data_IF_117607424422
#
_entry.id   IF_117607424422
#
_cell.length_a   1.000
_cell.length_b   1.000
_cell.length_c   1.000
_cell.angle_alpha   90.00
_cell.angle_beta   90.00
_cell.angle_gamma   90.00
#
_symmetry.space_group_name_H-M   'P 1'
#
loop_
_entity.id
_entity.type
_entity.pdbx_description
1 polymer ?
#
# COMPACT_ATOMS: atom_id res chain seq x y z
N UNK A 1 -58.84 16.81 -18.79
CA UNK A 1 -58.27 16.29 -17.45
C UNK A 1 -57.69 15.90 -16.99
N UNK A 2 -56.15 16.71 -17.43
CA UNK A 2 -55.13 15.74 -17.44
C UNK A 2 -54.63 15.36 -15.79
N UNK A 3 -54.46 14.18 -15.87
CA UNK A 3 -53.71 13.47 -14.38
C UNK A 3 -52.52 14.47 -13.76
N UNK A 4 -52.49 14.93 -12.67
CA UNK A 4 -50.89 15.05 -12.01
C UNK A 4 -50.11 14.83 -12.56
N UNK A 5 -48.66 14.88 -12.89
CA UNK A 5 -47.59 14.27 -12.81
C UNK A 5 -47.84 13.39 -11.40
N UNK A 6 -47.30 12.45 -11.26
CA UNK A 6 -47.53 11.20 -10.22
C UNK A 6 -45.97 11.56 -9.43
N UNK A 7 -44.88 11.86 -9.85
CA UNK A 7 -43.59 11.79 -9.50
C UNK A 7 -42.46 12.78 -9.99
N UNK A 8 -41.60 13.63 -9.72
CA UNK A 8 -40.29 14.29 -9.62
C UNK A 8 -40.41 14.28 -11.32
N UNK A 9 -40.03 13.11 -11.65
CA UNK A 9 -39.55 12.59 -12.85
C UNK A 9 -40.49 12.67 -14.14
N UNK A 10 -41.44 12.55 -14.22
CA UNK A 10 -43.07 12.53 -14.31
C UNK A 10 -43.25 14.04 -15.25
N UNK A 11 -43.02 14.93 -14.12
CA UNK A 11 -43.20 16.51 -14.28
C UNK A 11 -42.23 17.40 -14.90
N UNK A 12 -40.58 16.27 -14.93
CA UNK A 12 -39.87 16.85 -15.72
C UNK A 12 -39.86 16.88 -17.37
N UNK A 13 -40.68 15.34 -17.78
CA UNK A 13 -41.17 14.96 -18.52
C UNK A 13 -42.15 15.95 -19.73
N UNK A 14 -43.52 16.08 -18.77
CA UNK A 14 -44.12 16.67 -19.12
C UNK A 14 -43.71 17.75 -19.69
N UNK A 15 -42.94 18.65 -18.54
CA UNK A 15 -42.54 20.31 -18.96
C UNK A 15 -41.38 20.15 -20.23
N UNK A 16 -40.53 19.28 -20.44
CA UNK A 16 -39.57 18.74 -21.71
C UNK A 16 -40.67 18.93 -23.09
N UNK A 17 -41.62 17.74 -22.68
CA UNK A 17 -42.59 17.31 -23.81
C UNK A 17 -43.46 18.58 -24.10
N UNK A 18 -44.12 19.27 -23.19
CA UNK A 18 -44.65 20.80 -24.00
C UNK A 18 -43.77 21.59 -24.13
N UNK A 19 -42.53 22.34 -24.08
CA UNK A 19 -41.88 23.06 -24.51
C UNK A 19 -41.04 22.22 -25.60
N UNK A 20 -40.95 21.33 -26.32
CA UNK A 20 -40.73 20.46 -27.22
C UNK A 20 -41.61 20.94 -28.46
N UNK A 21 -43.10 20.37 -28.02
CA UNK A 21 -44.30 20.62 -28.74
C UNK A 21 -44.47 22.08 -28.98
N UNK A 22 -44.19 23.08 -28.16
CA UNK A 22 -44.25 24.60 -28.74
C UNK A 22 -43.36 24.95 -29.87
N UNK A 23 -42.02 24.13 -30.52
CA UNK A 23 -41.10 24.37 -31.58
C UNK A 23 -41.14 23.53 -32.36
N UNK A 24 -42.15 22.20 -32.37
CA UNK A 24 -41.71 21.19 -33.29
C UNK A 24 -43.45 20.52 -33.19
N UNK A 25 -43.72 20.19 -34.61
CA UNK A 25 -45.20 19.92 -34.13
C UNK A 25 -45.46 18.31 -34.12
N UNK A 26 -46.76 17.93 -33.21
CA UNK A 26 -46.74 16.47 -32.47
C UNK A 26 -46.08 15.53 -33.63
N UNK A 27 -46.88 15.31 -34.56
CA UNK A 27 -46.28 14.33 -36.02
C UNK A 27 -44.50 14.30 -35.56
N UNK A 28 -44.11 15.24 -35.69
CA UNK A 28 -42.43 15.51 -35.89
C UNK A 28 -41.96 14.45 -34.56
N UNK A 29 -42.50 15.29 -33.40
CA UNK A 29 -42.31 14.58 -32.11
C UNK A 29 -42.48 13.27 -31.73
N UNK A 30 -44.06 12.69 -32.42
CA UNK A 30 -43.84 10.94 -32.22
C UNK A 30 -43.22 10.54 -33.64
N UNK A 31 -42.79 10.82 -34.46
CA UNK A 31 -42.22 10.15 -35.47
C UNK A 31 -40.42 10.08 -34.96
N UNK A 32 -40.29 11.13 -34.49
CA UNK A 32 -39.20 10.77 -33.49
C UNK A 32 -38.63 10.07 -32.51
N UNK A 33 -39.79 10.11 -31.57
CA UNK A 33 -39.60 8.75 -30.72
C UNK A 33 -39.89 7.53 -31.06
N UNK A 34 -40.97 7.46 -32.17
CA UNK A 34 -40.43 6.25 -33.10
C UNK A 34 -39.74 5.50 -33.37
N UNK A 35 -38.78 7.19 -34.03
CA UNK A 35 -37.00 6.66 -34.28
C UNK A 35 -36.09 5.86 -33.22
N UNK A 36 -36.43 6.99 -31.63
CA UNK A 36 -35.59 6.51 -31.02
C UNK A 36 -35.76 5.72 -30.40
N UNK A 37 -37.48 4.68 -30.29
CA UNK A 37 -37.56 3.71 -29.62
C UNK A 37 -36.95 2.73 -31.10
N UNK A 38 -36.67 2.56 -31.65
CA UNK A 38 -36.52 1.54 -32.81
C UNK A 38 -34.79 1.40 -32.75
N UNK A 39 -34.40 2.64 -32.43
CA UNK A 39 -32.88 3.00 -32.03
C UNK A 39 -32.46 2.27 -30.99
N UNK A 40 -33.09 2.04 -30.12
CA UNK A 40 -33.12 1.84 -28.49
C UNK A 40 -32.74 0.72 -28.29
N UNK A 41 -33.51 -0.59 -29.02
CA UNK A 41 -32.84 -1.99 -29.15
C UNK A 41 -31.48 -1.85 -30.19
N UNK A 42 -31.02 -1.72 -30.80
CA UNK A 42 -29.80 -1.21 -31.19
C UNK A 42 -28.60 0.10 -30.75
N UNK A 43 -29.28 0.48 -29.36
CA UNK A 43 -28.23 1.13 -28.52
C UNK A 43 -27.30 0.32 -27.71
N UNK A 44 -25.66 0.46 -27.56
CA UNK A 44 -25.33 -0.38 -26.99
C UNK A 44 -25.28 0.28 -25.17
N UNK A 45 -26.52 -0.03 -24.69
CA UNK A 45 -26.84 0.02 -23.23
C UNK A 45 -25.85 -1.29 -22.42
N UNK A 46 -24.98 -0.94 -21.85
CA UNK A 46 -24.20 -1.89 -21.67
C UNK A 46 -22.78 -1.31 -20.44
N UNK A 47 -23.04 -2.00 -19.54
CA UNK A 47 -21.73 -1.42 -18.19
C UNK A 47 -20.39 -0.76 -19.67
N UNK A 48 -19.48 -0.39 -18.68
CA UNK A 48 -18.37 -0.16 -19.03
C UNK A 48 -17.53 -0.71 -19.61
N UNK A 49 -17.22 -1.96 -18.70
CA UNK A 49 -16.89 -3.42 -18.99
C UNK A 49 -17.28 -4.06 -20.44
N UNK A 50 -18.67 -3.99 -20.56
CA UNK A 50 -18.95 -4.57 -21.11
C UNK A 50 -18.88 -4.11 -22.78
N UNK A 51 -18.91 -2.35 -22.57
CA UNK A 51 -18.36 -1.73 -23.83
C UNK A 51 -17.42 -2.20 -24.29
N UNK A 52 -16.22 -1.69 -23.21
CA UNK A 52 -14.45 -1.82 -23.57
C UNK A 52 -14.39 -3.61 -23.85
N UNK A 53 -15.03 -4.78 -23.70
CA UNK A 53 -15.07 -6.02 -24.09
C UNK A 53 -15.60 -5.94 -25.54
N UNK A 54 -16.80 -5.17 -25.52
CA UNK A 54 -17.17 -5.22 -27.13
C UNK A 54 -15.64 -4.58 -28.05
N UNK A 55 -15.29 -3.25 -28.06
CA UNK A 55 -14.85 -2.20 -28.40
C UNK A 55 -13.53 -3.25 -28.64
N UNK A 56 -12.71 -4.53 -27.52
CA UNK A 56 -11.41 -4.99 -27.88
C UNK A 56 -12.05 -6.28 -28.47
N UNK A 57 -13.19 -6.78 -28.81
CA UNK A 57 -13.83 -7.74 -29.72
C UNK A 57 -13.71 -7.43 -30.97
N UNK A 58 -14.82 -6.35 -31.55
CA UNK A 58 -14.67 -5.69 -32.53
C UNK A 58 -13.41 -5.43 -33.34
N UNK A 59 -12.40 -4.58 -32.47
CA UNK A 59 -10.78 -4.33 -33.20
C UNK A 59 -9.76 -5.05 -32.03
N UNK A 60 -9.69 -6.25 -32.41
CA UNK A 60 -8.89 -7.50 -31.94
C UNK A 60 -7.80 -7.38 -32.83
N UNK A 61 -7.65 -7.23 -34.13
CA UNK A 61 -6.95 -7.45 -35.15
C UNK A 61 -5.73 -6.14 -34.72
N UNK A 62 -6.94 -4.70 -34.86
CA UNK A 62 -6.23 -3.35 -34.85
C UNK A 62 -5.48 -3.49 -33.15
N UNK A 63 -6.22 -3.81 -31.94
CA UNK A 63 -5.46 -3.65 -30.92
C UNK A 63 -4.40 -4.67 -30.54
N UNK A 64 -3.84 -5.66 -31.58
CA UNK A 64 -2.92 -6.65 -31.44
C UNK A 64 -3.51 -8.19 -30.09
N UNK A 65 -4.85 -7.80 -29.72
CA UNK A 65 -4.98 -9.11 -29.02
C UNK A 65 -5.21 -10.09 -29.39
N UNK A 66 -5.92 -11.58 -28.92
CA UNK A 66 -6.14 -12.30 -29.36
C UNK A 66 -7.90 -12.03 -29.70
N UNK A 67 -8.00 -12.64 -30.77
CA UNK A 67 -9.25 -12.55 -31.37
C UNK A 67 -10.64 -13.40 -30.31
N UNK A 68 -10.00 -14.19 -29.37
CA UNK A 68 -10.64 -14.14 -28.31
C UNK A 68 -10.60 -13.83 -27.05
N UNK A 69 -10.82 -12.80 -26.44
CA UNK A 69 -10.83 -12.20 -25.38
C UNK A 69 -11.39 -13.44 -24.43
N UNK A 70 -10.48 -13.45 -23.73
CA UNK A 70 -11.12 -14.96 -22.78
C UNK A 70 -12.01 -14.62 -21.78
N UNK A 71 -12.26 -15.15 -20.95
CA UNK A 71 -13.07 -15.23 -19.51
C UNK A 71 -12.52 -14.00 -18.49
N UNK A 72 -13.61 -12.82 -18.51
CA UNK A 72 -13.16 -12.10 -17.37
C UNK A 72 -13.43 -12.01 -15.98
N UNK A 73 -12.20 -12.35 -15.48
CA UNK A 73 -12.32 -12.36 -13.74
C UNK A 73 -11.87 -11.30 -13.25
N UNK A 74 -12.43 -11.55 -11.89
CA UNK A 74 -12.48 -10.57 -10.66
C UNK A 74 -11.23 -10.71 -9.97
N UNK A 75 -10.65 -9.70 -10.24
CA UNK A 75 -9.11 -9.23 -9.51
C UNK A 75 -8.84 -9.72 -8.14
N UNK A 76 -9.70 -9.17 -7.50
CA UNK A 76 -9.66 -10.09 -6.29
C UNK A 76 -9.61 -11.76 -6.19
N UNK A 77 -10.48 -12.92 -6.75
CA UNK A 77 -10.29 -13.85 -6.59
C UNK A 77 -8.64 -14.71 -6.85
N UNK A 78 -7.91 -13.94 -8.08
CA UNK A 78 -6.61 -13.95 -8.49
C UNK A 78 -5.45 -13.88 -7.30
N UNK A 79 -6.22 -12.41 -6.78
CA UNK A 79 -5.51 -11.81 -5.68
C UNK A 79 -4.87 -13.20 -4.88
N UNK A 80 -6.44 -13.33 -4.00
CA UNK A 80 -6.00 -14.19 -2.95
C UNK A 80 -5.54 -15.34 -3.36
N UNK A 81 -5.98 -15.84 -4.33
CA UNK A 81 -4.53 -17.32 -4.64
C UNK A 81 -3.37 -16.90 -4.98
N UNK A 82 -2.85 -15.56 -5.50
CA UNK A 82 -1.55 -15.21 -5.51
C UNK A 82 -1.20 -14.68 -4.28
N UNK A 83 -1.79 -14.56 -3.19
CA UNK A 83 -1.58 -14.54 -1.35
C UNK A 83 -1.36 -16.44 -0.98
N UNK A 84 -2.34 -16.71 -1.21
CA UNK A 84 -2.05 -17.91 -0.82
C UNK A 84 -0.95 -18.59 -1.24
N UNK A 85 -0.26 -18.48 -2.50
CA UNK A 85 0.61 -18.87 -3.17
C UNK A 85 2.27 -18.21 -2.33
N UNK A 86 2.59 -16.77 -2.41
CA UNK A 86 2.77 -16.12 -1.58
C UNK A 86 3.22 -16.61 -0.37
N UNK A 87 1.97 -17.20 0.58
CA UNK A 87 2.22 -17.57 1.49
C UNK A 87 3.21 -19.03 1.56
N UNK A 88 2.90 -19.83 1.00
CA UNK A 88 3.35 -21.17 0.35
C UNK A 88 5.15 -20.63 0.29
N UNK A 89 5.40 -20.16 -0.65
CA UNK A 89 6.67 -19.74 -1.34
C UNK A 89 7.56 -19.37 0.26
N UNK A 90 6.57 -18.09 0.86
CA UNK A 90 7.81 -17.30 2.03
C UNK A 90 7.86 -18.53 3.14
N UNK A 91 7.35 -19.64 3.33
CA UNK A 91 7.65 -20.91 4.26
C UNK A 91 8.94 -21.27 4.03
N UNK A 92 9.42 -21.37 2.54
CA UNK A 92 10.36 -22.11 1.83
C UNK A 92 11.54 -21.40 1.95
N UNK A 93 11.37 -19.99 1.47
CA UNK A 93 11.85 -19.02 0.55
C UNK A 93 12.39 -17.79 2.02
N UNK A 94 12.05 -17.46 2.92
CA UNK A 94 11.99 -16.20 3.75
C UNK A 94 13.77 -17.12 4.29
N UNK A 95 14.15 -17.90 4.47
CA UNK A 95 15.15 -18.47 5.21
C UNK A 95 15.62 -17.40 6.37
N UNK A 96 16.93 -17.16 6.92
CA UNK A 96 17.22 -16.86 8.13
C UNK A 96 17.88 -15.49 7.75
N UNK A 97 18.59 -14.86 6.09
CA UNK A 97 18.46 -13.48 6.00
C UNK A 97 17.46 -12.66 6.17
N UNK A 98 17.33 -11.83 7.73
CA UNK A 98 16.74 -10.74 8.14
C UNK A 98 17.02 -9.35 7.24
N UNK A 99 18.10 -9.49 6.59
CA UNK A 99 18.25 -8.13 5.35
C UNK A 99 17.55 -7.92 4.21
N UNK A 100 16.84 -9.38 4.05
CA UNK A 100 15.86 -9.50 2.97
C UNK A 100 14.72 -9.19 3.37
N UNK A 101 14.32 -8.96 4.19
CA UNK A 101 12.75 -8.88 5.15
C UNK A 101 11.91 -9.39 4.44
N UNK A 102 12.53 -11.02 3.95
CA UNK A 102 11.40 -11.85 3.70
C UNK A 102 10.88 -12.92 5.44
N UNK A 103 11.63 -12.80 6.00
CA UNK A 103 11.70 -13.16 7.42
C UNK A 103 10.37 -12.09 8.20
N UNK A 104 10.25 -11.16 8.16
CA UNK A 104 9.73 -9.84 8.81
C UNK A 104 8.25 -10.05 7.89
N UNK A 105 8.26 -10.83 6.53
CA UNK A 105 6.91 -10.74 5.42
C UNK A 105 6.58 -11.91 5.87
N UNK A 106 7.15 -13.12 6.31
CA UNK A 106 6.85 -14.35 6.46
C UNK A 106 5.97 -14.76 8.34
N UNK A 107 6.72 -13.57 8.99
CA UNK A 107 6.36 -13.61 10.56
C UNK A 107 4.83 -12.76 10.52
N UNK A 108 4.54 -11.88 9.65
CA UNK A 108 3.24 -11.45 9.33
C UNK A 108 2.25 -12.04 9.30
N UNK A 109 0.90 -12.48 10.06
CA UNK A 109 -0.18 -13.36 9.67
C UNK A 109 -0.87 -13.03 8.34
N UNK A 110 -1.09 -14.22 7.63
CA UNK A 110 -1.30 -13.85 5.92
C UNK A 110 -2.72 -13.26 6.13
N UNK A 111 -3.44 -12.40 6.96
CA UNK A 111 -4.54 -11.08 6.29
C UNK A 111 -3.51 -9.92 6.56
N UNK A 112 -2.61 -9.91 7.61
CA UNK A 112 -1.79 -9.08 7.64
C UNK A 112 -1.08 -8.74 6.40
N UNK A 113 -0.93 -9.64 6.11
CA UNK A 113 0.20 -9.64 4.93
C UNK A 113 -0.40 -9.97 3.44
N UNK A 114 -1.67 -10.41 3.55
CA UNK A 114 -2.68 -9.88 2.53
C UNK A 114 -3.29 -8.35 2.43
N UNK A 115 -2.91 -7.85 3.24
CA UNK A 115 -3.55 -6.55 3.52
C UNK A 115 -2.53 -5.55 2.90
N UNK A 116 -1.12 -5.63 3.09
CA UNK A 116 -0.02 -4.70 2.86
C UNK A 116 -0.02 -5.57 1.52
N UNK A 117 -0.11 -6.33 0.93
CA UNK A 117 0.30 -7.22 -0.70
C UNK A 117 -0.75 -5.77 -1.26
N UNK A 118 -2.22 -6.46 -0.66
CA UNK A 118 -3.48 -5.46 -1.77
C UNK A 118 -3.09 -3.88 -1.79
N UNK A 119 -2.52 -3.54 -0.64
CA UNK A 119 -2.07 -1.95 -0.91
C UNK A 119 -0.60 -1.34 -1.43
N UNK A 120 -0.20 -2.28 -1.44
CA UNK A 120 1.37 -2.28 -2.26
C UNK A 120 1.05 -2.49 -3.90
N UNK A 121 0.01 -3.54 -4.47
CA UNK A 121 -0.42 -3.54 -5.56
C UNK A 121 -1.11 -2.89 -6.50
N UNK A 122 -1.81 -1.92 -6.02
CA UNK A 122 -2.58 -0.52 -6.20
C UNK A 122 -1.65 -0.02 -7.22
N UNK A 123 -2.45 0.64 -8.17
CA UNK A 123 -1.62 1.16 -9.50
C UNK A 123 -1.02 2.71 -8.77
N UNK A 124 0.37 3.18 -9.36
CA UNK A 124 0.42 4.24 -8.57
C UNK A 124 1.16 4.34 -7.09
N UNK A 125 0.82 3.27 -6.07
CA UNK A 125 1.65 3.13 -5.08
C UNK A 125 2.92 2.51 -4.93
N UNK A 126 3.56 3.93 -4.18
CA UNK A 126 5.26 3.28 -4.24
C UNK A 126 5.22 2.45 -2.62
N UNK A 127 5.81 1.82 -2.55
CA UNK A 127 6.05 0.85 -1.45
C UNK A 127 7.48 2.17 -0.88
N UNK A 128 6.97 2.82 0.17
CA UNK A 128 7.98 3.57 1.29
C UNK A 128 8.45 2.93 2.15
N UNK A 129 9.46 2.64 2.48
CA UNK A 129 10.10 1.80 3.61
C UNK A 129 11.34 3.24 4.09
N UNK A 130 11.90 2.74 5.10
CA UNK A 130 12.81 3.41 5.46
C UNK A 130 14.05 3.03 5.32
N UNK A 131 15.13 3.75 5.60
CA UNK A 131 16.12 3.22 5.21
C UNK A 131 16.85 1.88 6.05
N UNK A 132 17.43 1.04 4.84
CA UNK A 132 17.65 -0.06 5.47
C UNK A 132 19.06 -0.10 5.75
N UNK A 133 19.77 0.49 4.93
CA UNK A 133 20.92 0.71 5.35
C UNK A 133 21.23 1.69 6.82
N UNK A 134 20.33 2.54 6.63
CA UNK A 134 20.45 3.19 8.34
C UNK A 134 20.77 2.28 9.23
N UNK A 135 19.20 1.45 9.03
CA UNK A 135 19.26 0.24 10.25
C UNK A 135 20.19 -0.95 9.86
N UNK A 136 21.00 -0.97 9.32
CA UNK A 136 22.37 -2.22 8.81
C UNK A 136 23.57 -1.30 9.51
N UNK A 137 23.44 -0.24 9.32
CA UNK A 137 24.75 0.53 9.93
C UNK A 137 24.78 0.73 11.09
N UNK A 138 23.38 0.49 12.24
CA UNK A 138 23.63 0.43 13.68
C UNK A 138 23.91 -0.64 14.11
N UNK A 139 24.09 -2.01 13.28
CA UNK A 139 24.93 -3.01 13.89
C UNK A 139 26.57 -3.58 12.69
N UNK A 140 26.50 -2.74 12.03
CA UNK A 140 28.01 -2.43 11.64
C UNK A 140 29.02 -1.73 12.57
N UNK A 141 28.29 -1.05 13.22
CA UNK A 141 29.29 0.18 14.46
C UNK A 141 29.59 -0.94 14.82
N UNK A 142 30.99 -1.45 15.15
CA UNK A 142 31.10 -2.49 16.16
C UNK A 142 31.47 -1.65 17.66
N UNK A 143 31.60 -0.70 17.87
CA UNK A 143 32.17 0.08 18.70
C UNK A 143 30.74 1.17 19.56
N UNK A 144 29.81 1.07 18.65
CA UNK A 144 28.35 1.95 19.53
C UNK A 144 28.06 1.10 20.77
N UNK A 145 28.04 -0.33 21.03
CA UNK A 145 27.13 -0.79 22.06
C UNK A 145 28.61 -0.25 23.31
N UNK A 146 29.67 -0.07 23.01
CA UNK A 146 30.61 0.30 24.26
C UNK A 146 30.82 1.83 24.17
N UNK A 147 30.30 2.67 22.88
CA UNK A 147 30.39 4.31 23.55
C UNK A 147 28.78 4.45 24.50
N UNK A 148 28.10 3.94 23.75
CA UNK A 148 26.75 4.22 24.60
C UNK A 148 26.89 3.64 26.67
N UNK A 149 27.67 2.41 26.49
CA UNK A 149 28.06 1.90 27.68
C UNK A 149 28.67 2.83 28.80
N UNK A 150 30.08 3.45 27.97
CA UNK A 150 30.93 4.60 28.21
C UNK A 150 30.41 5.77 28.84
N UNK A 151 29.08 6.34 27.79
CA UNK A 151 28.72 7.60 28.08
C UNK A 151 27.48 7.13 29.12
N UNK A 152 27.03 6.48 29.20
CA UNK A 152 25.96 6.08 30.24
C UNK A 152 26.50 6.14 31.53
N UNK A 153 28.26 5.56 32.12
CA UNK A 153 28.34 5.30 32.67
C UNK A 153 28.71 7.17 33.46
N UNK A 154 29.69 8.22 32.94
CA UNK A 154 29.62 9.03 32.94
C UNK A 154 28.43 10.28 33.39
N UNK A 155 27.17 10.17 32.98
CA UNK A 155 26.46 10.94 32.94
C UNK A 155 25.87 11.53 34.06
N UNK A 156 26.30 12.94 34.18
CA UNK A 156 25.60 13.18 35.54
C UNK A 156 24.14 13.44 36.21
N UNK A 157 23.99 12.00 36.43
CA UNK A 157 22.43 11.98 37.25
C UNK A 157 21.92 12.74 38.19
N UNK A 158 20.54 12.99 38.31
CA UNK A 158 20.01 13.39 39.89
C UNK A 158 20.23 12.68 40.57
N UNK A 159 20.10 12.53 41.99
CA UNK A 159 19.97 11.51 42.83
C UNK A 159 19.10 10.69 42.98
N UNK A 160 19.44 10.18 43.00
CA UNK A 160 18.49 8.17 43.04
C UNK A 160 18.45 8.11 41.57
N UNK A 161 18.31 8.70 40.65
CA UNK A 161 17.91 8.39 38.93
C UNK A 161 18.57 7.41 38.64
N UNK A 162 18.36 6.72 37.97
CA UNK A 162 19.04 5.57 37.17
C UNK A 162 18.43 5.08 35.75
N UNK A 163 17.03 5.23 35.71
CA UNK A 163 16.14 4.63 34.81
C UNK A 163 17.30 5.02 33.36
N UNK A 164 17.71 6.14 32.97
CA UNK A 164 18.22 6.52 31.55
C UNK A 164 19.37 5.60 31.29
N UNK A 165 20.14 5.49 32.28
CA UNK A 165 21.58 4.78 32.41
C UNK A 165 21.21 3.35 31.63
N UNK A 166 20.22 2.80 32.17
CA UNK A 166 19.80 1.04 32.26
C UNK A 166 19.14 1.32 30.87
N UNK A 167 18.56 2.20 30.47
CA UNK A 167 17.93 2.44 28.96
C UNK A 167 18.76 2.34 27.99
N UNK A 168 19.55 3.28 28.16
CA UNK A 168 20.81 3.27 27.06
C UNK A 168 21.91 1.96 27.35
N UNK A 169 21.74 0.98 28.43
CA UNK A 169 22.34 -0.17 28.47
C UNK A 169 21.43 -1.00 27.74
N UNK A 170 20.44 -1.13 27.94
CA UNK A 170 19.36 -2.20 27.01
C UNK A 170 19.73 -2.22 25.65
N UNK A 171 19.72 -0.74 25.07
CA UNK A 171 20.11 -0.07 23.65
C UNK A 171 20.88 -0.68 23.09
N UNK A 172 22.12 -0.54 24.53
CA UNK A 172 23.45 -1.07 23.85
C UNK A 172 23.77 -2.60 23.57
N UNK A 173 22.82 -3.33 24.67
CA UNK A 173 22.50 -4.79 24.44
C UNK A 173 21.98 -5.19 23.23
N UNK A 174 21.45 -4.38 23.18
CA UNK A 174 20.24 -4.86 21.61
C UNK A 174 20.92 -4.51 20.17
N UNK A 175 22.02 -3.52 20.20
CA UNK A 175 23.07 -3.10 19.28
C UNK A 175 24.26 -4.53 18.97
N UNK A 176 24.56 -4.42 20.46
CA UNK A 176 25.44 -5.83 20.66
C UNK A 176 25.36 -7.20 19.92
N UNK A 177 23.41 -7.75 20.10
CA UNK A 177 23.68 -9.07 19.84
C UNK A 177 23.53 -9.12 18.11
N UNK A 178 23.22 -7.80 17.52
CA UNK A 178 23.28 -7.74 15.64
C UNK A 178 21.96 -9.24 15.41
N UNK A 179 21.03 -9.07 16.24
CA UNK A 179 20.12 -9.95 15.60
C UNK A 179 18.70 -8.70 15.52
N UNK A 180 18.28 -8.49 14.33
CA UNK A 180 17.21 -7.99 13.68
C UNK A 180 16.21 -8.98 13.44
N UNK A 181 15.82 -10.12 14.03
CA UNK A 181 14.94 -10.66 14.17
C UNK A 181 14.34 -10.55 16.01
N UNK A 182 15.26 -10.15 16.84
CA UNK A 182 15.30 -10.31 18.55
C UNK A 182 13.79 -9.51 18.46
N UNK A 183 13.04 -10.00 19.65
CA UNK A 183 11.65 -9.46 19.73
C UNK A 183 12.23 -8.20 20.77
N UNK A 184 12.16 -7.17 20.95
CA UNK A 184 12.56 -5.91 21.29
C UNK A 184 11.29 -5.04 21.54
N UNK A 185 11.14 -5.39 23.63
CA UNK A 185 10.77 -4.26 24.42
C UNK A 185 11.17 -2.88 23.62
N UNK A 186 10.24 -2.05 22.80
CA UNK A 186 10.73 -0.82 22.78
C UNK A 186 9.82 0.37 23.54
N UNK A 187 8.76 -0.21 24.12
CA UNK A 187 8.09 1.09 24.48
C UNK A 187 8.84 1.74 25.92
N UNK A 188 9.87 0.92 26.64
CA UNK A 188 10.78 1.74 27.62
C UNK A 188 11.72 2.30 26.80
N UNK A 189 12.40 2.16 25.59
CA UNK A 189 13.66 2.66 25.13
C UNK A 189 12.51 3.81 24.37
N UNK A 190 11.59 4.34 24.22
CA UNK A 190 10.78 5.57 23.64
C UNK A 190 11.35 6.52 24.48
N UNK A 191 11.10 6.59 25.76
CA UNK A 191 11.74 7.56 26.75
C UNK A 191 12.50 8.56 26.48
N UNK A 192 13.74 7.79 25.26
CA UNK A 192 15.20 8.34 24.89
C UNK A 192 14.59 9.19 24.31
N UNK A 193 13.85 9.54 23.34
CA UNK A 193 13.14 9.96 22.24
C UNK A 193 12.95 11.44 22.66
N UNK A 194 12.17 11.34 23.61
CA UNK A 194 11.80 12.87 24.37
C UNK A 194 12.86 13.59 25.33
N UNK A 195 13.32 14.42 25.40
CA UNK A 195 14.00 15.95 25.42
C UNK A 195 13.73 16.42 27.13
N UNK A 196 12.38 16.48 27.30
CA UNK A 196 11.53 15.78 28.68
C UNK A 196 12.50 14.99 29.63
N UNK A 197 12.01 13.87 29.22
CA UNK A 197 12.97 12.77 29.82
C UNK A 197 14.26 12.74 30.24
N UNK A 198 15.46 13.17 29.12
CA UNK A 198 16.51 13.48 29.45
C UNK A 198 16.47 14.25 30.66
N UNK A 199 15.85 15.41 30.62
CA UNK A 199 16.65 16.59 31.73
C UNK A 199 15.49 16.09 32.94
N UNK A 200 14.42 15.12 33.07
CA UNK A 200 14.02 14.87 34.20
C UNK A 200 15.32 13.91 35.02
N UNK A 201 15.79 13.45 33.87
CA UNK A 201 16.90 12.42 34.60
C UNK A 201 18.42 12.93 35.12
N UNK A 202 19.01 13.80 34.34
CA UNK A 202 20.46 14.68 34.30
C UNK A 202 20.02 16.05 35.35
N UNK A 203 21.55 16.19 36.09
CA UNK A 203 21.57 17.14 36.51
C UNK A 203 20.87 18.26 35.49
N UNK A 204 20.39 19.43 36.07
CA UNK A 204 19.64 20.70 35.55
C UNK A 204 20.58 21.84 35.24
N UNK A 205 21.87 21.23 35.64
CA UNK A 205 23.32 22.27 35.58
C UNK A 205 24.09 21.72 33.98
N UNK A 206 23.81 20.30 33.61
CA UNK A 206 24.64 19.74 32.94
C UNK A 206 23.65 19.21 31.31
N UNK A 207 22.22 19.35 31.78
CA UNK A 207 21.31 18.90 31.02
C UNK A 207 21.94 19.43 29.33
N UNK A 208 21.71 20.21 29.16
CA UNK A 208 21.99 20.97 27.67
C UNK A 208 23.01 20.64 27.24
N UNK A 209 24.43 20.28 27.94
CA UNK A 209 25.67 19.99 27.30
C UNK A 209 25.48 18.30 27.06
N UNK A 210 24.76 17.49 28.07
CA UNK A 210 24.79 15.94 27.60
C UNK A 210 23.89 15.79 26.34
N UNK A 211 22.68 16.80 26.30
CA UNK A 211 22.28 16.76 25.00
C UNK A 211 22.45 16.68 23.51
N UNK A 212 23.39 17.95 23.87
CA UNK A 212 24.45 18.40 22.61
C UNK A 212 25.41 17.06 22.52
N UNK A 213 25.79 16.25 23.11
CA UNK A 213 26.10 15.08 22.95
C UNK A 213 26.30 14.39 21.81
N UNK A 214 27.19 14.38 20.82
CA UNK A 214 27.18 13.07 19.65
C UNK A 214 26.39 12.05 19.68
N UNK A 215 26.83 11.26 21.07
CA UNK A 215 26.38 10.08 21.48
C UNK A 215 24.96 9.73 22.07
N UNK A 216 24.40 11.36 22.71
CA UNK A 216 22.99 11.40 22.94
C UNK A 216 21.98 11.59 21.83
N UNK A 217 22.69 12.04 20.80
CA UNK A 217 21.74 12.03 19.54
C UNK A 217 21.82 10.79 18.88
N UNK A 218 23.04 9.91 18.41
CA UNK A 218 23.09 8.82 18.07
C UNK A 218 22.18 7.77 19.17
N UNK A 219 22.05 7.75 20.13
CA UNK A 219 20.72 7.29 20.95
C UNK A 219 19.73 7.31 20.38
N UNK A 220 19.47 8.60 20.23
CA UNK A 220 17.88 9.15 19.85
C UNK A 220 17.18 8.29 18.51
N UNK A 221 18.74 9.06 17.68
CA UNK A 221 18.33 7.98 16.34
C UNK A 221 18.30 6.69 15.76
N UNK A 222 19.35 5.74 17.20
CA UNK A 222 18.94 4.41 17.07
C UNK A 222 17.64 4.01 17.78
N UNK A 223 17.07 4.61 18.46
CA UNK A 223 16.03 4.14 18.88
C UNK A 223 15.06 4.39 17.78
N UNK A 224 14.77 5.70 17.08
CA UNK A 224 13.93 6.08 16.39
C UNK A 224 13.66 5.14 15.11
N UNK A 225 15.38 4.25 14.22
CA UNK A 225 15.33 3.52 13.77
C UNK A 225 14.56 2.02 14.19
N UNK A 226 15.03 2.00 15.67
CA UNK A 226 14.48 0.18 15.69
C UNK A 226 12.83 0.33 15.79
N UNK A 227 12.38 1.66 16.51
CA UNK A 227 11.04 1.57 16.96
C UNK A 227 10.32 1.06 14.91
N UNK A 228 11.30 1.91 14.05
CA UNK A 228 10.33 1.38 12.73
C UNK A 228 10.77 0.42 12.01
N UNK A 229 11.73 -0.54 12.53
CA UNK A 229 12.28 -1.86 12.39
C UNK A 229 11.34 -2.57 11.39
N UNK A 230 10.33 -3.34 12.26
CA UNK A 230 9.98 -4.17 11.63
C UNK A 230 8.70 -3.24 10.38
N UNK A 231 8.47 -1.80 10.37
CA UNK A 231 8.19 -1.54 9.27
C UNK A 231 9.07 -1.36 8.10
N UNK A 232 10.25 -0.88 8.34
CA UNK A 232 11.37 -1.13 7.49
C UNK A 232 11.58 -2.15 7.05
N UNK A 233 11.66 -3.19 7.67
CA UNK A 233 12.09 -5.08 7.11
C UNK A 233 10.72 -5.20 6.46
N UNK A 234 10.23 -4.87 6.86
CA UNK A 234 8.58 -5.31 5.82
C UNK A 234 8.22 -5.03 4.35
N UNK A 235 9.02 -3.42 4.54
CA UNK A 235 8.56 -3.02 3.41
C UNK A 235 9.83 -3.28 2.76
N UNK A 236 10.86 -3.79 2.93
CA UNK A 236 11.87 -4.38 2.26
C UNK A 236 11.40 -5.66 1.10
N UNK A 237 10.75 -6.39 2.42
CA UNK A 237 10.03 -7.57 1.71
C UNK A 237 9.23 -7.47 0.90
N UNK A 238 8.19 -6.56 0.87
CA UNK A 238 7.33 -6.47 -0.02
C UNK A 238 8.08 -5.85 -1.03
N UNK A 239 8.96 -4.85 -1.25
CA UNK A 239 9.74 -4.46 -2.53
C UNK A 239 10.24 -5.83 -3.44
N UNK A 240 10.72 -6.53 -2.60
CA UNK A 240 11.28 -8.11 -3.28
C UNK A 240 10.40 -8.84 -4.14
N UNK A 241 9.59 -9.21 -3.04
CA UNK A 241 7.99 -9.82 -3.62
C UNK A 241 7.26 -9.08 -5.10
N UNK A 242 7.11 -8.16 -5.02
CA UNK A 242 6.14 -7.47 -5.61
C UNK A 242 6.74 -7.46 -7.31
N UNK A 243 7.42 -7.67 -7.78
CA UNK A 243 7.45 -7.77 -9.22
C UNK A 243 7.40 -9.60 -9.28
N UNK A 244 8.10 -10.03 -8.04
CA UNK A 244 7.68 -11.39 -8.58
C UNK A 244 6.07 -12.21 -8.56
N UNK A 245 5.37 -11.37 -7.66
CA UNK A 245 3.65 -11.50 -7.80
C UNK A 245 3.01 -11.04 -9.03
N UNK A 246 3.94 -9.94 -9.76
CA UNK A 246 3.29 -9.26 -11.09
C UNK A 246 3.73 -10.15 -12.14
N UNK A 247 4.92 -10.78 -12.01
CA UNK A 247 4.99 -12.16 -12.77
C UNK A 247 4.05 -13.37 -13.00
N UNK A 248 3.79 -13.43 -11.49
CA UNK A 248 2.82 -14.69 -11.64
C UNK A 248 1.56 -14.59 -11.78
N UNK A 249 0.97 -12.98 -11.44
CA UNK A 249 -0.53 -12.70 -11.99
C UNK A 249 -0.42 -12.80 -13.46
N UNK A 250 0.87 -11.99 -13.85
CA UNK A 250 0.87 -12.31 -15.74
C UNK A 250 0.57 -13.40 -16.10
N UNK A 251 1.45 -14.49 -15.53
CA UNK A 251 1.52 -15.85 -16.28
C UNK A 251 -0.07 -16.43 -15.90
N UNK A 252 -0.87 -16.12 -14.70
CA UNK A 252 -1.46 -17.07 -14.55
C UNK A 252 -2.90 -16.46 -15.76
N UNK A 253 -2.67 -14.87 -15.53
CA UNK A 253 -3.72 -14.79 -16.77
C UNK A 253 -3.62 -15.49 -18.27
N UNK A 254 -2.55 -14.93 -18.59
CA UNK A 254 -2.04 -16.10 -19.49
C UNK A 254 -2.26 -17.40 -20.10
N UNK A 255 -1.93 -17.95 -18.98
CA UNK A 255 -2.38 -19.32 -18.67
C UNK A 255 -4.27 -19.90 -18.68
N UNK A 256 -4.54 -19.17 -18.07
CA UNK A 256 -5.83 -19.24 -18.54
C UNK A 256 -7.10 -18.55 -19.18
N UNK A 257 -6.33 -17.92 -20.33
CA UNK A 257 -6.91 -16.75 -21.12
C UNK A 257 -7.62 -15.76 -20.85
N UNK A 258 -7.53 -15.87 -19.02
CA UNK A 258 -8.14 -14.72 -17.92
C UNK A 258 -7.78 -12.93 -18.60
N UNK A 259 -9.24 -12.13 -18.19
CA UNK A 259 -8.58 -10.47 -18.03
C UNK A 259 -9.38 -10.04 -16.95
N UNK A 260 -8.44 -9.09 -16.39
CA UNK A 260 -9.40 -8.45 -15.19
C UNK A 260 -9.98 -7.67 -16.44
N UNK A 261 -11.12 -6.93 -15.15
CA UNK A 261 -11.71 -5.99 -15.41
C UNK A 261 -10.72 -4.70 -15.66
N UNK A 262 -10.15 -3.84 -15.04
CA UNK A 262 -8.72 -3.07 -14.49
C UNK A 262 -8.33 -2.71 -16.07
N UNK A 263 -7.74 -4.31 -16.84
CA UNK A 263 -6.55 -4.01 -17.54
C UNK A 263 -7.27 -4.25 -19.00
N UNK A 264 -8.54 -4.65 -19.15
CA UNK A 264 -9.68 -3.87 -20.23
C UNK A 264 -9.90 -2.33 -20.71
N UNK A 265 -10.23 -1.94 -19.21
CA UNK A 265 -10.04 -0.32 -19.38
C UNK A 265 -8.64 0.21 -19.75
N UNK A 266 -7.57 -0.35 -19.16
CA UNK A 266 -6.46 -0.02 -19.50
C UNK A 266 -5.93 -0.18 -21.47
N UNK A 267 -6.76 -1.09 -21.71
CA UNK A 267 -6.19 -1.76 -23.07
C UNK A 267 -6.82 -0.54 -23.78
N UNK A 268 -8.34 -0.55 -23.47
CA UNK A 268 -9.29 0.45 -24.47
C UNK A 268 -8.55 1.45 -24.30
N UNK A 269 -8.14 2.07 -23.46
CA UNK A 269 -7.18 3.54 -23.27
C UNK A 269 -6.11 3.51 -24.21
N UNK A 270 -4.99 2.64 -23.51
CA UNK A 270 -4.31 2.54 -25.00
C UNK A 270 -4.10 2.45 -26.58
N UNK A 271 -4.86 1.70 -26.52
CA UNK A 271 -5.11 1.84 -28.75
C UNK A 271 -5.97 3.27 -28.58
N UNK A 272 -6.96 3.94 -27.93
CA UNK A 272 -7.38 5.15 -27.67
C UNK A 272 -6.49 6.34 -28.42
N UNK A 273 -5.35 6.03 -27.49
CA UNK A 273 -4.47 7.20 -27.42
C UNK A 273 -3.36 6.83 -28.49
N UNK A 274 -2.68 5.66 -29.08
CA UNK A 274 -2.19 5.27 -30.66
C UNK A 274 -2.32 5.81 -31.63
#
# INVERSE_FOLDING_TARGET
AGAAPGSPDEALLQSWLDATIERVSIAEVQWRLQCALAELERAPIATLHALCKRVLTEQALAAGTSLRIGELVSDEALRDELFDDLTRWLAHAAGDDERSGLPALARMTPSARAKLMRAALQPGVVVLGGDVDALLALFDDADAPTRLRDFAATLPMQSRKTALRKRLGELADWIARRDLAADVDDKPLRDLLSDAYWRDQIDPARVDVVLADPVATFARDAVAVLIERDGILRAQGARRVLPMLAEWRASRLAEREQFPFDDLIARVHAEATA
#
